data_IF_285777887251
#
_entry.id   IF_285777887251
#
_cell.length_a   1.000
_cell.length_b   1.000
_cell.length_c   1.000
_cell.angle_alpha   90.00
_cell.angle_beta   90.00
_cell.angle_gamma   90.00
#
_symmetry.space_group_name_H-M   'P 1'
#
loop_
_entity.id
_entity.type
_entity.pdbx_description
1 polymer ?
#
# COMPACT_ATOMS: atom_id res chain seq x y z
N UNK A 1 2.17 -1.68 10.12
CA UNK A 1 2.85 -2.87 10.01
C UNK A 1 3.75 -3.53 11.18
N UNK A 2 3.57 -4.47 11.83
CA UNK A 2 4.16 -4.56 12.51
C UNK A 2 5.45 -4.68 12.14
N UNK A 3 6.39 -4.01 12.18
CA UNK A 3 8.01 -4.28 11.56
C UNK A 3 8.25 -5.72 12.20
N UNK A 4 8.15 -6.96 12.31
CA UNK A 4 8.35 -8.27 13.28
C UNK A 4 10.31 -7.94 12.94
N UNK A 5 11.00 -6.97 14.40
CA UNK A 5 12.51 -7.34 14.66
C UNK A 5 13.16 -8.69 14.68
N UNK A 6 13.59 -9.01 13.86
CA UNK A 6 14.30 -10.78 14.53
C UNK A 6 15.46 -10.08 14.90
N UNK A 7 15.59 -10.37 15.59
CA UNK A 7 17.18 -10.33 16.41
C UNK A 7 17.43 -12.07 16.47
N UNK A 8 18.73 -12.18 15.56
CA UNK A 8 19.28 -13.33 15.77
C UNK A 8 20.69 -12.96 16.54
N UNK A 9 21.02 -13.59 17.52
CA UNK A 9 22.38 -13.32 17.68
C UNK A 9 23.29 -14.61 16.98
N UNK A 10 24.03 -14.21 16.29
CA UNK A 10 24.46 -14.84 15.07
C UNK A 10 26.22 -15.04 15.49
N UNK A 11 26.61 -16.01 15.43
CA UNK A 11 28.04 -16.64 16.05
C UNK A 11 29.13 -15.97 14.67
N UNK A 12 30.37 -14.83 15.39
CA UNK A 12 31.49 -14.30 14.55
C UNK A 12 32.01 -15.32 13.46
N UNK A 13 31.26 -14.64 12.08
CA UNK A 13 31.55 -15.31 10.83
C UNK A 13 31.95 -13.71 10.24
N UNK A 14 32.79 -13.09 9.74
CA UNK A 14 33.40 -12.06 9.11
C UNK A 14 32.76 -11.28 7.72
N UNK A 15 31.56 -11.29 8.00
CA UNK A 15 30.73 -10.75 7.43
C UNK A 15 30.63 -8.90 7.05
N UNK A 16 31.13 -8.07 6.53
CA UNK A 16 31.00 -6.53 7.29
C UNK A 16 29.56 -6.03 7.38
N UNK A 17 29.87 -5.26 8.18
CA UNK A 17 28.25 -4.66 8.70
C UNK A 17 27.37 -4.15 7.22
N UNK A 18 28.41 -3.79 6.09
CA UNK A 18 28.19 -2.46 5.22
C UNK A 18 27.78 -3.68 4.00
N UNK A 19 28.11 -5.05 4.13
CA UNK A 19 27.40 -5.49 3.17
C UNK A 19 26.53 -6.41 3.74
N UNK A 20 25.98 -6.82 5.34
CA UNK A 20 24.87 -6.98 5.36
C UNK A 20 24.10 -6.04 5.61
N UNK A 21 23.99 -4.93 5.55
CA UNK A 21 23.11 -3.65 5.43
C UNK A 21 22.86 -3.60 4.13
N UNK A 22 23.60 -3.38 3.03
CA UNK A 22 22.93 -3.60 1.62
C UNK A 22 22.49 -4.58 1.03
N UNK A 23 22.38 -5.97 1.47
CA UNK A 23 22.04 -6.97 1.17
C UNK A 23 20.48 -7.26 1.75
N UNK A 24 20.45 -6.35 2.83
CA UNK A 24 18.98 -6.37 3.85
C UNK A 24 18.26 -4.97 2.79
N UNK A 25 19.02 -3.96 2.49
CA UNK A 25 18.38 -2.90 1.60
C UNK A 25 17.55 -3.29 0.50
N UNK A 26 18.52 -4.07 -0.31
CA UNK A 26 17.60 -4.43 -1.60
C UNK A 26 16.76 -5.63 -1.20
N UNK A 27 16.84 -6.23 -0.32
CA UNK A 27 15.65 -7.45 -0.05
C UNK A 27 14.37 -6.62 0.31
N UNK A 28 14.64 -5.31 0.91
CA UNK A 28 13.79 -4.47 1.52
C UNK A 28 12.85 -4.07 0.27
N UNK A 29 13.53 -3.26 -0.76
CA UNK A 29 12.97 -3.10 -2.06
C UNK A 29 12.64 -3.87 -2.73
N UNK A 30 13.01 -5.26 -3.21
CA UNK A 30 12.46 -6.08 -3.68
C UNK A 30 10.35 -6.63 -2.82
N UNK A 31 11.14 -6.95 -1.68
CA UNK A 31 9.15 -7.29 -0.91
C UNK A 31 8.59 -5.84 -1.16
N UNK A 32 9.02 -4.71 -1.09
CA UNK A 32 8.39 -3.37 -1.10
C UNK A 32 7.76 -3.25 -2.73
N UNK A 33 8.55 -3.84 -3.79
CA UNK A 33 7.82 -3.40 -5.39
C UNK A 33 7.13 -4.64 -5.48
N UNK A 34 6.83 -6.08 -4.42
CA UNK A 34 6.33 -7.21 -4.88
C UNK A 34 4.78 -6.95 -3.98
N UNK A 35 5.22 -6.33 -2.83
CA UNK A 35 3.46 -5.85 -2.02
C UNK A 35 3.09 -4.52 -2.73
N UNK A 36 3.95 -3.72 -3.45
CA UNK A 36 3.32 -2.74 -4.36
C UNK A 36 2.54 -3.24 -5.88
N UNK A 37 3.19 -3.89 -6.55
CA UNK A 37 2.38 -4.96 -7.54
C UNK A 37 1.43 -5.75 -6.75
N UNK A 38 1.22 -6.26 -5.64
CA UNK A 38 0.25 -7.11 -5.33
C UNK A 38 -1.08 -6.15 -5.22
N UNK A 39 -1.13 -4.77 -4.68
CA UNK A 39 -1.58 -3.75 -4.17
C UNK A 39 -2.75 -2.98 -5.36
N UNK A 40 -1.72 -2.82 -6.45
CA UNK A 40 -1.98 -2.59 -7.84
C UNK A 40 -3.30 -3.54 -8.36
N UNK A 41 -2.77 -4.76 -8.20
CA UNK A 41 -3.82 -6.25 -8.67
C UNK A 41 -5.05 -5.93 -7.93
N UNK A 42 -4.93 -6.08 -6.63
CA UNK A 42 -6.02 -6.30 -5.79
C UNK A 42 -6.97 -4.90 -6.30
N UNK A 43 -6.49 -3.62 -6.49
CA UNK A 43 -7.17 -2.35 -6.51
C UNK A 43 -7.77 -2.26 -8.11
N UNK A 44 -7.20 -3.60 -8.81
CA UNK A 44 -8.34 -3.69 -10.36
C UNK A 44 -9.39 -4.15 -9.59
N UNK A 45 -8.96 -5.07 -9.35
CA UNK A 45 -10.20 -6.72 -8.89
C UNK A 45 -11.55 -6.05 -8.57
N UNK A 46 -10.86 -4.83 -7.06
CA UNK A 46 -12.18 -4.28 -7.11
C UNK A 46 -13.06 -2.90 -7.44
N UNK A 47 -12.14 -2.54 -8.04
CA UNK A 47 -12.45 -1.77 -9.03
C UNK A 47 -13.55 -2.31 -10.23
N UNK A 48 -13.11 -3.54 -10.81
CA UNK A 48 -13.96 -4.06 -11.82
C UNK A 48 -14.92 -4.43 -11.21
N UNK A 49 -15.24 -5.06 -10.05
CA UNK A 49 -15.99 -5.80 -9.41
C UNK A 49 -17.31 -4.49 -8.71
N UNK A 50 -16.74 -3.39 -8.52
CA UNK A 50 -17.55 -1.88 -8.47
C UNK A 50 -17.82 -1.91 -9.34
N UNK A 51 -17.78 -1.56 -10.63
CA UNK A 51 -17.82 -1.18 -11.73
C UNK A 51 -19.28 -1.69 -12.33
N UNK A 52 -19.30 -3.07 -12.06
CA UNK A 52 -20.20 -4.36 -12.32
C UNK A 52 -21.03 -4.36 -11.02
N UNK A 53 -21.01 -3.96 -10.25
CA UNK A 53 -21.80 -4.20 -8.91
C UNK A 53 -22.42 -2.52 -8.27
N UNK A 54 -21.82 -2.05 -8.34
CA UNK A 54 -22.06 -0.59 -7.43
C UNK A 54 -23.03 0.19 -9.17
N UNK A 55 -24.42 -0.46 -9.10
CA UNK A 55 -25.67 0.66 -9.73
C UNK A 55 -25.05 2.27 -8.97
N UNK A 56 -25.35 3.26 -9.54
CA UNK A 56 -25.74 4.44 -9.14
C UNK A 56 -27.22 4.25 -8.59
N UNK A 57 -27.56 4.48 -7.64
CA UNK A 57 -28.79 4.33 -6.81
C UNK A 57 -28.58 5.63 -6.04
N UNK A 58 -30.18 6.55 -5.90
CA UNK A 58 -30.41 7.71 -5.58
C UNK A 58 -29.83 8.85 -5.71
N UNK A 59 -29.07 8.96 -6.91
CA UNK A 59 -28.07 10.02 -7.76
C UNK A 59 -27.10 10.22 -6.48
N UNK A 60 -26.71 9.12 -6.21
CA UNK A 60 -25.29 9.51 -5.90
C UNK A 60 -24.50 8.27 -6.62
N UNK A 61 -23.55 8.87 -6.95
CA UNK A 61 -22.64 8.34 -7.76
C UNK A 61 -21.15 7.60 -7.33
N UNK A 62 -20.53 6.68 -7.07
CA UNK A 62 -19.44 6.25 -6.65
C UNK A 62 -18.57 6.45 -7.83
N UNK A 63 -17.41 7.50 -6.72
CA UNK A 63 -16.16 8.43 -7.29
C UNK A 63 -14.71 7.43 -7.40
N UNK A 64 -14.63 6.61 -6.06
CA UNK A 64 -13.80 5.97 -6.32
C UNK A 64 -13.61 4.51 -5.07
N UNK A 65 -12.59 3.65 -5.16
CA UNK A 65 -12.55 2.56 -4.35
C UNK A 65 -11.62 2.39 -3.83
N UNK A 66 -11.33 1.82 -2.80
CA UNK A 66 -10.28 1.69 -2.20
C UNK A 66 -9.83 0.03 -1.08
N UNK A 67 -8.96 -0.13 -1.26
CA UNK A 67 -8.22 -1.53 -0.74
C UNK A 67 -8.05 -1.04 0.79
N UNK A 68 -8.93 -1.50 1.62
CA UNK A 68 -9.00 -1.22 3.02
C UNK A 68 -7.86 -1.16 3.69
N UNK A 69 -6.71 -2.61 3.68
CA UNK A 69 -5.75 -2.73 4.21
C UNK A 69 -4.61 -1.69 3.68
N UNK A 70 -4.92 -1.19 2.51
CA UNK A 70 -3.75 0.33 2.36
C UNK A 70 -4.27 1.35 2.91
N UNK A 71 -5.88 1.65 2.83
CA UNK A 71 -6.46 3.06 4.11
C UNK A 71 -5.70 2.77 5.23
N UNK A 72 -5.64 1.80 5.69
CA UNK A 72 -5.27 1.29 7.25
C UNK A 72 -3.66 1.80 7.07
N UNK A 73 -3.09 1.44 6.01
CA UNK A 73 -1.67 1.40 5.91
C UNK A 73 -1.52 2.82 6.69
N UNK A 74 -1.45 3.60 5.68
CA UNK A 74 -1.53 5.31 5.64
C UNK A 74 -2.07 5.97 6.95
N UNK A 75 -3.46 5.44 7.02
CA UNK A 75 -3.76 5.53 8.89
C UNK A 75 -2.68 5.47 9.82
N UNK A 76 -2.41 4.20 9.73
CA UNK A 76 -0.56 4.24 10.67
C UNK A 76 0.19 4.60 10.36
N UNK A 77 0.89 4.87 9.43
CA UNK A 77 1.72 5.83 9.17
C UNK A 77 1.94 7.28 9.67
N UNK A 78 0.84 8.02 9.07
CA UNK A 78 0.28 9.83 9.14
C UNK A 78 -1.20 9.27 9.44
N UNK A 79 -1.35 9.89 10.73
CA UNK A 79 -2.84 9.73 11.46
C UNK A 79 -3.41 10.64 10.88
N UNK A 80 -4.90 10.56 10.58
CA UNK A 80 -5.98 11.67 10.28
C UNK A 80 -5.60 11.93 8.36
N UNK A 81 -4.58 10.93 7.74
CA UNK A 81 -4.56 11.28 6.84
C UNK A 81 -5.42 10.72 5.70
N UNK A 82 -6.77 9.86 6.37
CA UNK A 82 -7.54 9.34 4.99
C UNK A 82 -8.79 10.56 5.45
N UNK A 83 -8.72 11.01 6.15
CA UNK A 83 -9.50 11.88 6.88
C UNK A 83 -9.31 13.35 6.31
N UNK A 84 -8.09 14.03 6.00
CA UNK A 84 -7.96 14.98 4.99
C UNK A 84 -8.39 15.16 3.80
N UNK A 85 -8.58 16.14 3.34
CA UNK A 85 -9.29 15.89 1.47
C UNK A 85 -7.92 16.22 0.91
N UNK A 86 -6.75 17.05 1.40
CA UNK A 86 -5.75 17.45 0.21
C UNK A 86 -5.25 15.84 0.05
N UNK A 87 -4.86 15.23 1.18
CA UNK A 87 -4.50 14.10 1.26
C UNK A 87 -4.94 13.22 -0.06
N UNK A 88 -6.20 13.05 0.29
CA UNK A 88 -6.90 11.80 0.04
C UNK A 88 -6.96 12.41 -1.65
N UNK A 89 -6.84 13.53 -2.05
CA UNK A 89 -6.78 13.96 -3.69
C UNK A 89 -5.62 13.51 -4.07
N UNK A 90 -4.50 14.04 -3.35
CA UNK A 90 -2.98 13.93 -4.08
C UNK A 90 -2.94 12.26 -4.18
N UNK A 91 -3.44 11.81 -2.93
CA UNK A 91 -3.37 10.13 -3.49
C UNK A 91 -4.27 9.36 -4.45
N UNK A 92 -4.92 10.36 -4.98
CA UNK A 92 -6.13 9.56 -5.85
C UNK A 92 -5.26 10.14 -7.38
N UNK A 93 -4.51 11.51 -7.41
CA UNK A 93 -3.54 11.35 -8.27
C UNK A 93 -2.73 10.88 -8.82
N UNK A 94 -2.08 10.09 -8.07
CA UNK A 94 -1.23 9.32 -7.49
C UNK A 94 -1.47 7.50 -8.09
N UNK A 95 -2.63 7.46 -7.58
CA UNK A 95 -3.09 6.04 -7.63
C UNK A 95 -4.71 6.30 -9.13
N UNK A 96 -4.09 6.37 -9.81
CA UNK A 96 -5.36 6.27 -11.42
C UNK A 96 -6.03 5.16 -11.13
N UNK A 97 -6.53 4.20 -10.83
CA UNK A 97 -6.62 2.97 -10.44
C UNK A 97 -7.84 2.94 -9.62
N UNK A 98 -7.59 3.59 -8.48
CA UNK A 98 -8.67 3.92 -7.40
C UNK A 98 -9.92 4.71 -8.26
N UNK A 99 -9.65 5.17 -9.41
CA UNK A 99 -10.72 6.18 -9.24
C UNK A 99 -12.15 5.20 -10.42
N UNK A 100 -13.09 5.56 -10.10
CA UNK A 100 -14.64 4.70 -10.88
C UNK A 100 -14.66 6.40 -11.77
N UNK A 101 -15.10 5.58 -12.88
CA UNK A 101 -14.94 6.38 -14.28
C UNK A 101 -17.14 6.65 -14.22
#
# INVERSE_FOLDING_TARGET
>A
MTVNIIVKKGSSGRVSDAEVSESLAKRVDREQAAEKAGYKNRMRRIRANADKNLKASGGLRPTAVYDMATLIRHEQQNPGCTSDPTYMKEFRRDNPECNLR
#
